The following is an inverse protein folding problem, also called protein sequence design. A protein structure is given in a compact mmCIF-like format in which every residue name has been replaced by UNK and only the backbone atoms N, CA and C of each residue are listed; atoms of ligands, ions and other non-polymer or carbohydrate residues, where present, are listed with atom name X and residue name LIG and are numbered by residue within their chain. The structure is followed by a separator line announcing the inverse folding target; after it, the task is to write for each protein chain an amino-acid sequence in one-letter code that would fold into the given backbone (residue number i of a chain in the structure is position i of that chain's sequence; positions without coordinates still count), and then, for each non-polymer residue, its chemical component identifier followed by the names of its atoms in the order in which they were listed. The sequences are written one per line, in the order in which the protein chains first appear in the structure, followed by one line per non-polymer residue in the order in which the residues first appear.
data_IF_409890977344
#
_entry.id   IF_409890977344
#
_cell.length_a   1.000
_cell.length_b   1.000
_cell.length_c   1.000
_cell.angle_alpha   90.00
_cell.angle_beta   90.00
_cell.angle_gamma   90.00
#
_symmetry.space_group_name_H-M   'P 1'
#
loop_
_entity.id
_entity.type
_entity.pdbx_description
1 polymer ?
#
# COMPACT_ATOMS: atom_id res chain seq x y z
N UNK A 1 13.20 -4.97 17.94
CA UNK A 1 11.84 -4.00 18.76
C UNK A 1 10.86 -4.25 17.43
N UNK A 2 10.07 -4.67 16.30
CA UNK A 2 9.71 -4.70 15.46
C UNK A 2 9.04 -3.23 14.96
N UNK A 3 9.98 -2.32 14.25
CA UNK A 3 9.27 -1.51 13.87
C UNK A 3 7.83 -1.51 12.62
N UNK A 4 7.63 -2.57 11.95
CA UNK A 4 6.37 -3.58 11.80
C UNK A 4 4.92 -2.99 13.12
N UNK A 5 5.48 -3.02 14.43
CA UNK A 5 4.50 -3.15 15.13
C UNK A 5 4.22 -1.88 15.94
N UNK A 6 5.26 -0.67 15.64
CA UNK A 6 5.30 1.02 15.91
C UNK A 6 4.36 1.59 14.67
N UNK A 7 4.55 1.13 13.57
CA UNK A 7 3.67 2.27 12.32
C UNK A 7 2.35 1.34 12.60
N UNK A 8 2.06 0.43 13.17
CA UNK A 8 0.53 -0.60 13.41
C UNK A 8 0.23 0.61 14.28
N UNK A 9 0.67 0.64 15.47
CA UNK A 9 0.30 1.19 16.13
C UNK A 9 -0.18 3.01 16.30
N UNK A 10 0.95 3.44 15.65
CA UNK A 10 1.09 4.72 15.12
C UNK A 10 -0.49 5.03 14.54
N UNK A 11 -0.43 4.56 13.60
CA UNK A 11 -1.69 4.14 12.66
C UNK A 11 -3.15 4.10 13.34
N UNK A 12 -2.97 3.68 14.34
CA UNK A 12 -4.40 3.25 15.21
C UNK A 12 -5.07 4.53 16.10
N UNK A 13 -3.67 4.92 16.56
CA UNK A 13 -3.27 6.22 17.47
C UNK A 13 -4.01 7.21 16.67
N UNK A 14 -3.62 7.35 15.12
CA UNK A 14 -4.15 8.27 14.28
C UNK A 14 -5.26 7.62 13.97
N UNK A 15 -5.96 6.73 14.16
CA UNK A 15 -7.30 6.22 13.58
C UNK A 15 -8.26 6.88 14.69
N UNK A 16 -7.77 6.36 15.87
CA UNK A 16 -8.50 6.88 16.57
C UNK A 16 -8.68 9.05 16.72
N UNK A 17 -7.87 9.72 16.95
CA UNK A 17 -7.94 10.75 17.12
C UNK A 17 -8.42 11.63 16.02
N UNK A 18 -8.67 10.51 14.83
CA UNK A 18 -9.37 11.28 13.15
C UNK A 18 -11.07 10.63 13.78
N UNK A 19 -11.21 10.12 14.61
CA UNK A 19 -12.92 9.49 14.39
C UNK A 19 -12.85 8.31 13.95
N UNK A 20 -11.98 7.49 13.19
CA UNK A 20 -12.06 6.23 12.48
C UNK A 20 -12.66 4.98 13.05
N UNK A 21 -13.88 4.35 13.01
CA UNK A 21 -14.15 3.36 13.58
C UNK A 21 -13.58 2.12 12.65
N UNK A 22 -13.45 1.48 14.30
CA UNK A 22 -12.52 -0.10 13.44
C UNK A 22 -13.76 -0.86 14.26
N UNK A 23 -14.99 -0.84 13.11
CA UNK A 23 -16.15 -1.97 13.11
C UNK A 23 -15.72 -3.49 12.30
N UNK A 24 -16.07 -4.37 13.13
CA UNK A 24 -16.24 -5.51 12.10
C UNK A 24 -16.74 -5.43 11.00
N UNK A 25 -16.27 -6.41 10.01
CA UNK A 25 -16.72 -6.20 8.53
C UNK A 25 -17.38 -7.68 8.23
N UNK A 26 -18.52 -8.14 8.05
CA UNK A 26 -18.99 -8.97 7.30
C UNK A 26 -19.60 -9.48 5.84
N UNK A 27 -19.17 -9.73 4.93
CA UNK A 27 -19.70 -10.33 3.41
C UNK A 27 -20.49 -11.82 3.86
N UNK A 28 -21.62 -11.35 3.50
CA UNK A 28 -22.02 -12.65 4.15
C UNK A 28 -22.20 -13.69 2.23
N UNK A 29 -22.75 -14.75 2.86
CA UNK A 29 -22.30 -15.76 1.93
C UNK A 29 -23.26 -15.75 0.69
N UNK A 30 -22.43 -15.36 -0.55
CA UNK A 30 -22.88 -15.19 -2.40
C UNK A 30 -22.48 -13.63 -2.95
N UNK A 31 -22.82 -12.63 -1.63
CA UNK A 31 -22.56 -11.57 -1.80
C UNK A 31 -21.15 -11.18 -1.98
N UNK A 32 -21.79 -9.86 -3.03
CA UNK A 32 -20.49 -9.16 -3.47
C UNK A 32 -20.51 -7.66 -2.86
N UNK A 33 -19.55 -7.15 -1.89
CA UNK A 33 -19.35 -6.07 -1.15
C UNK A 33 -17.77 -5.33 -1.54
N UNK A 34 -18.00 -4.10 -1.91
CA UNK A 34 -17.23 -3.00 -2.46
C UNK A 34 -17.15 -2.02 -0.97
N UNK A 35 -15.63 -2.15 -0.88
CA UNK A 35 -14.73 -1.43 0.73
C UNK A 35 -14.37 -0.16 -0.88
N UNK A 36 -14.80 1.20 -0.21
CA UNK A 36 -14.20 1.97 -0.77
C UNK A 36 -13.92 3.68 -0.02
N UNK A 37 -13.69 4.20 0.09
CA UNK A 37 -13.52 5.37 1.05
C UNK A 37 -14.46 6.80 0.22
N UNK A 38 -15.09 6.49 -0.77
CA UNK A 38 -16.34 7.21 -1.14
C UNK A 38 -17.43 7.19 -1.18
N UNK A 39 -17.51 5.48 -0.24
CA UNK A 39 -18.78 5.06 0.40
C UNK A 39 -19.86 5.55 1.41
N UNK A 40 -20.57 5.58 1.34
CA UNK A 40 -21.49 6.28 2.46
C UNK A 40 -20.92 5.35 3.71
N UNK A 41 -21.63 4.12 3.31
CA UNK A 41 -21.44 3.39 4.35
C UNK A 41 -19.91 2.90 4.72
N UNK A 42 -19.29 2.78 4.48
CA UNK A 42 -17.31 2.75 4.66
C UNK A 42 -16.45 3.75 4.84
N UNK A 43 -17.00 5.13 4.58
CA UNK A 43 -16.29 6.47 4.43
C UNK A 43 -15.52 6.91 6.58
N UNK A 44 -16.54 6.34 6.91
CA UNK A 44 -15.70 6.40 8.29
C UNK A 44 -14.85 4.72 8.94
N UNK A 45 -14.57 4.21 8.31
CA UNK A 45 -13.55 3.31 8.38
C UNK A 45 -12.31 3.54 7.25
N UNK A 46 -11.92 4.56 6.67
CA UNK A 46 -10.58 5.24 6.28
C UNK A 46 -10.28 6.29 6.77
N UNK A 47 -9.12 5.80 7.25
CA UNK A 47 -7.85 6.91 7.59
C UNK A 47 -7.23 7.11 6.46
N UNK A 48 -7.51 9.01 6.58
CA UNK A 48 -7.08 9.62 5.03
C UNK A 48 -5.74 10.64 5.60
N UNK A 49 -4.65 9.82 5.19
CA UNK A 49 -2.88 10.49 5.72
C UNK A 49 -2.98 10.98 4.29
N UNK A 50 -1.58 12.32 4.55
CA UNK A 50 -0.90 13.47 3.48
C UNK A 50 -0.03 13.38 3.70
N UNK A 51 0.61 12.28 3.26
CA UNK A 51 2.21 12.32 3.72
C UNK A 51 3.01 13.57 3.17
N UNK A 52 4.18 13.71 4.41
CA UNK A 52 4.89 14.81 3.77
C UNK A 52 6.43 14.62 2.73
N UNK A 53 6.81 13.12 2.77
CA UNK A 53 7.63 12.89 2.42
C UNK A 53 7.37 10.97 1.97
N UNK A 54 8.62 10.80 1.56
CA UNK A 54 8.40 9.36 0.92
C UNK A 54 8.42 8.08 2.13
N UNK A 55 9.52 8.31 3.09
CA UNK A 55 9.16 7.67 4.57
C UNK A 55 7.55 7.48 4.78
N UNK A 56 7.10 9.09 4.98
CA UNK A 56 6.08 8.68 5.42
C UNK A 56 4.68 7.53 4.58
N UNK A 57 5.20 7.63 3.41
CA UNK A 57 4.27 6.58 2.56
C UNK A 57 4.43 5.59 2.82
N UNK A 58 6.67 5.00 2.45
CA UNK A 58 6.91 3.48 2.59
C UNK A 58 6.39 3.20 4.35
N UNK A 59 6.49 4.06 5.12
CA UNK A 59 5.62 3.65 6.77
C UNK A 59 4.26 3.38 6.42
N UNK A 60 3.54 3.72 6.34
CA UNK A 60 1.69 3.85 6.22
C UNK A 60 1.75 2.39 5.30
N UNK A 61 2.45 2.24 3.84
CA UNK A 61 1.78 1.08 2.69
C UNK A 61 3.12 0.72 2.43
N UNK A 62 4.33 0.70 2.70
CA UNK A 62 5.33 0.04 2.36
C UNK A 62 5.58 -1.28 3.07
N UNK A 63 6.17 -1.97 2.54
CA UNK A 63 7.10 -3.07 3.30
C UNK A 63 8.01 -2.86 4.03
N UNK A 64 7.97 -3.80 5.83
CA UNK A 64 9.30 -3.37 6.45
C UNK A 64 10.68 -4.35 5.94
N UNK A 65 12.00 -3.31 6.07
CA UNK A 65 13.18 -4.15 5.45
C UNK A 65 12.86 -5.54 6.06
N UNK A 66 12.58 -5.78 7.41
CA UNK A 66 12.42 -7.51 7.95
C UNK A 66 11.76 -7.82 6.80
N UNK A 67 10.67 -7.88 6.20
CA UNK A 67 9.92 -8.38 5.69
C UNK A 67 10.45 -8.85 4.32
N UNK A 68 10.79 -8.22 3.93
CA UNK A 68 11.81 -7.91 2.48
C UNK A 68 13.11 -8.86 2.73
N UNK A 69 13.84 -8.96 3.54
CA UNK A 69 14.84 -9.52 4.26
C UNK A 69 14.71 -11.18 4.21
N UNK A 70 13.46 -11.35 5.14
CA UNK A 70 12.45 -12.94 5.45
C UNK A 70 11.94 -13.38 3.79
N UNK A 71 11.88 -12.35 3.15
CA UNK A 71 11.46 -13.08 1.41
C UNK A 71 12.78 -13.10 0.92
N UNK A 72 13.63 -12.50 0.52
CA UNK A 72 14.63 -12.27 -0.18
C UNK A 72 15.45 -13.49 0.03
N UNK A 73 15.50 -13.63 1.26
CA UNK A 73 16.14 -15.74 2.25
C UNK A 73 15.16 -16.84 1.41
N UNK A 74 13.91 -16.73 1.71
CA UNK A 74 12.66 -17.47 1.36
C UNK A 74 12.92 -17.39 -0.64
N UNK A 75 13.20 -16.62 -1.47
CA UNK A 75 13.31 -16.51 -2.40
C UNK A 75 14.71 -17.15 -3.38
N UNK A 76 15.61 -17.28 -2.33
CA UNK A 76 16.96 -18.01 -2.44
C UNK A 76 17.00 -18.99 -3.65
N UNK A 77 16.11 -19.69 -3.81
CA UNK A 77 15.88 -21.42 -4.61
C UNK A 77 15.01 -20.85 -6.07
N UNK A 78 14.35 -19.56 -6.56
CA UNK A 78 14.12 -19.13 -7.97
C UNK A 78 14.36 -17.44 -8.00
N UNK A 79 15.43 -17.32 -8.90
CA UNK A 79 15.62 -15.61 -9.56
C UNK A 79 15.68 -16.05 -10.78
N UNK A 80 14.78 -15.49 -11.55
CA UNK A 80 14.61 -15.02 -12.83
C UNK A 80 14.55 -13.91 -12.73
N UNK A 81 15.90 -13.37 -13.80
CA UNK A 81 16.65 -12.03 -13.52
C UNK A 81 16.24 -10.78 -14.26
N UNK A 82 14.30 -11.18 -14.92
CA UNK A 82 13.85 -10.23 -15.24
C UNK A 82 12.92 -9.31 -14.88
N UNK A 83 13.01 -8.69 -13.58
CA UNK A 83 12.38 -7.95 -13.01
C UNK A 83 13.56 -6.18 -13.22
N UNK A 84 13.10 -5.70 -14.55
CA UNK A 84 14.24 -4.70 -14.91
C UNK A 84 14.90 -3.51 -13.64
N UNK A 85 15.72 -3.72 -13.19
CA UNK A 85 16.63 -2.73 -12.45
C UNK A 85 17.20 -1.50 -13.63
N UNK A 86 17.80 -2.41 -14.34
CA UNK A 86 18.42 -1.41 -15.74
C UNK A 86 18.05 -0.02 -15.97
N UNK A 87 16.72 0.35 -15.95
CA UNK A 87 15.84 1.83 -16.09
C UNK A 87 16.32 2.68 -15.21
N UNK A 88 17.10 2.46 -13.99
CA UNK A 88 16.81 3.29 -13.00
C UNK A 88 18.78 4.05 -13.05
N UNK A 89 19.25 3.55 -13.80
CA UNK A 89 20.56 3.77 -13.06
C UNK A 89 21.75 4.51 -14.84
N UNK A 90 20.74 4.97 -15.62
CA UNK A 90 21.07 5.81 -16.18
C UNK A 90 21.20 7.00 -16.59
N UNK A 91 20.51 7.26 -16.30
CA UNK A 91 20.32 8.93 -15.58
C UNK A 91 19.57 9.67 -14.26
N UNK A 92 19.92 10.08 -13.77
CA UNK A 92 19.08 10.94 -12.53
C UNK A 92 19.12 11.94 -12.48
N UNK A 93 17.34 11.94 -12.33
CA UNK A 93 16.57 13.35 -12.48
C UNK A 93 16.62 14.46 -11.28
N UNK A 94 16.84 15.80 -11.93
CA UNK A 94 16.42 16.39 -10.97
C UNK A 94 14.91 16.88 -10.41
N UNK A 95 14.94 17.07 -9.28
CA UNK A 95 13.61 17.19 -8.66
C UNK A 95 12.89 18.64 -9.36
N UNK A 96 13.48 19.35 -10.12
CA UNK A 96 12.68 20.47 -11.13
C UNK A 96 12.16 19.99 -11.98
N UNK A 97 12.61 18.74 -12.55
CA UNK A 97 12.19 18.13 -13.80
C UNK A 97 10.71 17.63 -14.15
N UNK A 98 10.25 17.43 -12.66
CA UNK A 98 8.44 17.55 -12.15
C UNK A 98 7.82 18.23 -13.10
N UNK A 99 8.28 19.80 -12.70
CA UNK A 99 7.28 20.69 -13.10
C UNK A 99 8.05 21.78 -13.83
N UNK A 100 9.13 20.50 -15.03
CA UNK A 100 8.95 21.18 -16.28
C UNK A 100 7.96 21.65 -17.18
N UNK A 101 8.44 22.93 -18.20
CA UNK A 101 7.37 23.22 -18.50
C UNK A 101 6.89 22.39 -20.06
N UNK A 102 8.29 21.66 -20.47
CA UNK A 102 7.71 20.78 -21.65
C UNK A 102 7.55 19.25 -21.02
N UNK A 103 6.02 18.89 -21.94
CA UNK A 103 5.31 18.35 -21.18
C UNK A 103 5.91 16.62 -21.63
N UNK A 104 7.27 16.53 -22.41
CA UNK A 104 7.61 15.46 -22.77
C UNK A 104 8.72 15.08 -21.53
N UNK A 105 9.76 15.79 -21.20
CA UNK A 105 10.15 15.65 -20.19
C UNK A 105 9.40 15.30 -18.49
N UNK A 106 8.96 15.91 -18.39
CA UNK A 106 8.07 16.28 -17.20
C UNK A 106 7.65 14.64 -17.52
N UNK A 107 6.35 14.29 -18.19
CA UNK A 107 6.14 13.01 -18.20
C UNK A 107 7.34 12.04 -18.37
N UNK A 108 8.38 12.03 -18.62
CA UNK A 108 9.78 11.30 -18.46
C UNK A 108 10.05 11.31 -17.17
N UNK A 109 10.05 12.54 -16.39
CA UNK A 109 10.49 12.35 -14.62
C UNK A 109 9.36 12.07 -14.20
N UNK A 110 7.99 12.09 -14.44
CA UNK A 110 7.16 11.60 -13.42
C UNK A 110 7.18 9.71 -13.43
N UNK A 111 7.28 9.19 -14.96
CA UNK A 111 7.23 7.99 -14.84
C UNK A 111 8.19 7.02 -13.90
N UNK A 112 9.77 8.06 -14.68
CA UNK A 112 10.85 7.22 -13.71
C UNK A 112 11.05 7.39 -12.38
N UNK A 113 10.39 8.49 -11.61
CA UNK A 113 10.22 8.60 -10.15
C UNK A 113 8.65 7.68 -9.99
N UNK A 114 7.74 7.60 -10.83
CA UNK A 114 6.73 6.08 -10.15
C UNK A 114 7.65 4.87 -9.81
N UNK A 115 8.97 4.53 -11.09
CA UNK A 115 9.41 3.69 -10.79
C UNK A 115 9.99 3.60 -9.65
N UNK A 116 11.13 4.94 -9.39
CA UNK A 116 11.69 4.92 -8.19
C UNK A 116 10.68 4.63 -6.97
N UNK A 117 9.83 5.38 -6.57
CA UNK A 117 8.60 5.41 -6.02
C UNK A 117 8.05 4.14 -5.40
N UNK A 118 7.91 3.43 -6.37
CA UNK A 118 7.75 1.83 -6.21
C UNK A 118 8.76 1.07 -5.33
N UNK A 119 9.95 1.03 -6.01
CA UNK A 119 11.02 0.21 -5.53
C UNK A 119 11.28 0.62 -4.14
N UNK A 120 11.47 1.85 -3.79
CA UNK A 120 11.45 2.36 -2.57
C UNK A 120 10.14 1.95 -1.27
N UNK A 121 9.16 1.87 -1.81
CA UNK A 121 7.92 1.65 -1.14
C UNK A 121 7.82 -0.04 -0.35
N UNK A 122 7.90 -0.47 -1.64
CA UNK A 122 7.87 -1.73 -2.14
C UNK A 122 8.67 -3.02 -2.02
N UNK A 123 10.19 -2.09 -2.55
CA UNK A 123 11.31 -3.18 -2.82
C UNK A 123 12.44 -2.50 -1.62
N UNK A 124 13.84 -3.37 -2.44
CA UNK A 124 14.54 -2.47 -1.82
C UNK A 124 15.41 -1.16 -1.70
N UNK A 125 14.70 -0.28 -0.83
CA UNK A 125 15.35 1.00 -0.66
C UNK A 125 16.05 1.35 -1.16
N UNK A 126 17.52 0.48 -0.68
CA UNK A 126 18.53 0.91 -0.75
C UNK A 126 19.24 1.39 -2.37
N UNK A 127 18.22 -0.04 -3.47
CA UNK A 127 18.51 0.47 -4.73
C UNK A 127 18.27 2.03 -5.09
N UNK A 128 17.60 2.79 -4.53
CA UNK A 128 17.10 3.86 -5.02
C UNK A 128 17.39 5.09 -3.51
N UNK A 129 17.81 4.75 -3.30
CA UNK A 129 18.38 5.70 -1.70
C UNK A 129 18.81 7.10 -3.08
N UNK A 130 19.42 7.25 -3.72
CA UNK A 130 20.29 8.45 -4.46
C UNK A 130 18.65 9.42 -4.86
N UNK A 131 17.84 8.65 -5.19
CA UNK A 131 16.52 9.23 -5.79
C UNK A 131 15.64 9.81 -4.75
N UNK A 132 16.21 9.71 -3.31
CA UNK A 132 14.93 10.64 -2.24
C UNK A 132 14.41 11.74 -2.20
N UNK A 133 15.49 13.08 -2.77
CA UNK A 133 15.33 14.42 -3.05
C UNK A 133 14.24 14.44 -3.70
N UNK A 134 13.92 13.58 -5.27
CA UNK A 134 13.02 13.69 -6.08
C UNK A 134 11.71 12.95 -5.73
N UNK A 135 12.01 12.00 -4.88
CA UNK A 135 10.44 11.46 -4.34
C UNK A 135 9.78 12.14 -3.40
N UNK A 136 10.87 13.03 -2.40
CA UNK A 136 10.04 13.93 -1.29
C UNK A 136 9.55 14.98 -2.34
N UNK A 137 10.01 15.27 -3.33
CA UNK A 137 9.40 16.63 -4.25
C UNK A 137 7.71 15.94 -4.87
N UNK A 138 8.67 14.65 -4.98
CA UNK A 138 6.94 13.99 -6.05
C UNK A 138 5.82 14.25 -5.00
N UNK A 139 6.12 13.60 -3.70
CA UNK A 139 5.03 13.12 -2.28
C UNK A 139 4.58 14.92 -2.30
N UNK A 140 5.12 16.02 -2.37
CA UNK A 140 4.76 17.32 -1.70
C UNK A 140 4.14 18.03 -3.25
N UNK A 141 4.35 17.73 -4.41
CA UNK A 141 3.82 18.57 -5.53
C UNK A 141 2.33 17.74 -6.05
N UNK A 142 2.36 16.17 -6.11
CA UNK A 142 1.25 15.33 -5.95
C UNK A 142 0.01 15.45 -4.65
N UNK A 143 0.64 15.90 -3.87
CA UNK A 143 0.07 16.21 -2.44
C UNK A 143 -0.82 14.51 -2.29
N UNK A 144 0.19 13.72 -2.43
CA UNK A 144 -0.78 12.13 -2.24
C UNK A 144 -1.38 12.28 -1.14
N UNK A 145 -2.64 11.70 -1.60
CA UNK A 145 -3.63 11.51 -0.47
C UNK A 145 -3.44 9.59 -0.17
N UNK A 146 -3.37 9.31 1.02
CA UNK A 146 -3.32 7.86 1.82
C UNK A 146 -4.81 7.31 1.94
N UNK A 147 -5.67 6.33 1.09
CA UNK A 147 -6.43 6.01 2.03
C UNK A 147 -6.42 4.73 2.67
N UNK A 148 -6.57 4.65 4.26
CA UNK A 148 -5.94 2.84 4.75
C UNK A 148 -7.98 2.91 5.60
N UNK A 149 -7.75 1.47 4.56
CA UNK A 149 -9.38 1.22 5.26
C UNK A 149 -9.01 0.91 6.77
N UNK A 150 -9.49 0.92 8.20
CA UNK A 150 -9.30 0.51 9.13
C UNK A 150 -10.62 -0.42 9.45
N UNK A 151 -10.14 -2.00 9.78
CA UNK A 151 -10.96 -2.19 10.36
C UNK A 151 -11.23 -3.55 11.56
N UNK A 152 -12.15 -3.62 12.54
CA UNK A 152 -11.35 -4.94 13.82
C UNK A 152 -11.11 -6.29 13.17
N UNK A 153 -12.20 -6.72 12.77
CA UNK A 153 -12.27 -8.30 12.36
C UNK A 153 -12.96 -8.18 11.14
N UNK A 154 -12.55 -8.96 9.50
CA UNK A 154 -13.12 -9.48 8.70
C UNK A 154 -13.79 -10.64 8.05
N UNK A 155 -14.77 -10.73 7.83
CA UNK A 155 -15.34 -12.62 7.40
C UNK A 155 -16.19 -11.92 6.20
N UNK A 156 -15.30 -12.97 5.04
CA UNK A 156 -16.27 -13.40 3.79
C UNK A 156 -16.42 -14.43 3.48
N UNK A 157 -17.70 -14.52 3.67
CA UNK A 157 -18.43 -15.64 3.30
C UNK A 157 -18.31 -16.45 2.42
N UNK A 158 -18.85 -17.84 2.28
CA UNK A 158 -18.36 -18.80 1.48
C UNK A 158 -19.45 -18.01 -0.51
N UNK A 159 -18.44 -18.38 -1.17
CA UNK A 159 -18.55 -18.02 -2.32
C UNK A 159 -18.61 -15.78 -2.61
N UNK A 160 -18.49 -15.46 -1.17
CA UNK A 160 -18.74 -13.91 -1.27
C UNK A 160 -17.39 -13.37 -1.79
N UNK A 161 -17.64 -11.92 -2.61
CA UNK A 161 -16.48 -11.50 -2.58
C UNK A 161 -16.33 -9.79 -1.94
N UNK A 162 -15.02 -9.84 -1.21
CA UNK A 162 -15.02 -8.20 -1.04
C UNK A 162 -14.11 -7.17 -2.25
N UNK A 163 -14.71 -6.42 -2.51
CA UNK A 163 -13.56 -5.75 -3.47
C UNK A 163 -13.36 -4.45 -2.82
N UNK A 164 -11.97 -4.21 -2.99
CA UNK A 164 -11.07 -3.01 -2.78
C UNK A 164 -11.09 -2.06 -3.86
N UNK A 165 -11.78 -0.86 -3.59
CA UNK A 165 -11.83 0.08 -4.67
C UNK A 165 -10.07 1.09 -5.18
N UNK A 166 -10.26 0.88 -6.22
CA UNK A 166 -8.63 1.69 -6.58
C UNK A 166 -7.70 2.61 -5.50
N UNK A 167 -8.83 3.42 -4.86
CA UNK A 167 -8.73 4.04 -4.01
C UNK A 167 -8.26 3.69 -2.64
N UNK A 168 -8.26 2.50 -2.71
CA UNK A 168 -8.03 1.94 -1.47
C UNK A 168 -6.62 1.41 -1.28
N UNK A 169 -5.89 2.31 -0.53
CA UNK A 169 -4.24 1.51 -0.84
C UNK A 169 -3.71 0.96 0.47
N UNK A 170 -4.62 0.81 1.42
CA UNK A 170 -4.19 0.06 2.33
C UNK A 170 -5.04 -0.70 3.27
N UNK A 171 -5.14 -2.32 3.51
CA UNK A 171 -6.10 -2.63 4.94
C UNK A 171 -6.00 -2.98 5.80
N UNK A 172 -6.31 -2.50 6.76
CA UNK A 172 -5.65 -2.58 8.00
C UNK A 172 -6.71 -3.63 8.85
N UNK A 173 -6.11 -4.55 9.75
CA UNK A 173 -6.98 -5.67 10.23
C UNK A 173 -6.75 -6.03 11.24
N UNK A 174 -7.46 -6.89 12.10
CA UNK A 174 -6.69 -7.58 12.66
C UNK A 174 -6.84 -9.05 12.71
N UNK A 175 -8.02 -9.47 12.46
CA UNK A 175 -8.25 -10.86 11.51
C UNK A 175 -8.81 -10.71 10.29
N UNK A 176 -8.55 -11.54 9.18
CA UNK A 176 -9.02 -11.81 8.36
C UNK A 176 -9.23 -12.99 7.74
N UNK A 177 -10.74 -13.46 7.82
CA UNK A 177 -11.13 -15.47 7.61
C UNK A 177 -11.63 -15.08 6.00
N UNK A 178 -11.33 -15.84 5.27
CA UNK A 178 -12.18 -16.26 4.26
C UNK A 178 -12.45 -17.62 3.80
N UNK A 179 -14.11 -17.79 4.02
CA UNK A 179 -14.77 -18.88 3.92
C UNK A 179 -14.42 -19.52 2.69
N UNK A 180 -14.77 -21.08 1.94
CA UNK A 180 -14.86 -21.67 0.98
C UNK A 180 -15.37 -20.86 -0.14
N UNK A 181 -14.48 -20.87 -1.23
CA UNK A 181 -15.11 -20.09 -2.53
C UNK A 181 -14.76 -18.33 -2.09
N UNK A 182 -15.19 -17.60 -1.03
CA UNK A 182 -14.89 -16.86 -0.90
C UNK A 182 -13.31 -15.74 -1.20
N UNK A 183 -13.29 -14.62 -1.83
CA UNK A 183 -12.22 -13.90 -2.45
C UNK A 183 -12.20 -12.18 -1.84
N UNK A 184 -11.00 -12.30 -1.76
CA UNK A 184 -11.03 -10.36 -2.00
C UNK A 184 -10.35 -10.39 -3.18
N UNK A 185 -10.55 -9.21 -3.87
CA UNK A 185 -10.74 -8.63 -4.77
C UNK A 185 -9.72 -7.56 -5.08
N UNK A 186 -8.54 -7.35 -5.19
CA UNK A 186 -7.67 -6.15 -5.30
C UNK A 186 -7.80 -5.56 -6.58
N UNK A 187 -8.41 -4.10 -6.89
CA UNK A 187 -8.29 -2.96 -7.98
C UNK A 187 -6.75 -2.68 -7.64
N UNK A 188 -5.24 -3.72 -8.51
CA UNK A 188 -4.51 -2.87 -8.32
C UNK A 188 -3.30 -3.29 -7.07
N UNK A 189 -2.29 -2.76 -6.64
CA UNK A 189 -1.36 -2.94 -5.40
C UNK A 189 -2.40 -2.47 -4.28
N UNK A 190 -2.50 -3.21 -3.04
CA UNK A 190 -2.87 -3.38 -2.23
C UNK A 190 -2.27 -3.74 -0.68
N UNK A 191 -2.07 -3.10 0.33
CA UNK A 191 -0.91 -3.13 1.21
C UNK A 191 -2.04 -4.11 2.49
N UNK A 192 -1.74 -5.39 2.86
CA UNK A 192 -2.15 -5.54 3.98
C UNK A 192 -1.74 -5.99 5.01
N UNK A 193 -2.43 -5.31 6.38
CA UNK A 193 -1.66 -5.02 7.35
C UNK A 193 -2.90 -6.29 8.45
N UNK A 194 -2.40 -6.86 8.80
CA UNK A 194 -3.41 -7.86 9.45
C UNK A 194 -2.57 -9.01 10.48
N UNK A 195 -2.99 -9.50 11.87
CA UNK A 195 -2.43 -10.25 12.69
C UNK A 195 -2.55 -11.56 12.35
N UNK A 196 -3.48 -11.83 11.66
CA UNK A 196 -4.10 -13.04 10.83
C UNK A 196 -4.84 -12.88 9.70
N UNK A 197 -4.11 -13.78 8.59
CA UNK A 197 -5.46 -14.35 7.53
C UNK A 197 -5.73 -15.49 7.50
N UNK A 198 -6.71 -16.44 7.40
CA UNK A 198 -6.97 -17.69 7.51
C UNK A 198 -8.13 -17.93 6.62
N UNK A 199 -7.70 -19.03 5.76
CA UNK A 199 -8.76 -19.03 4.71
C UNK A 199 -9.36 -21.01 4.69
N UNK A 200 -9.89 -21.44 4.54
CA UNK A 200 -9.94 -22.80 4.10
C UNK A 200 -9.59 -22.96 2.39
N UNK A 201 -8.69 -23.45 1.93
CA UNK A 201 -8.65 -23.99 0.55
C UNK A 201 -9.67 -25.32 0.69
N UNK A 202 -10.82 -25.18 -0.64
CA UNK A 202 -11.10 -26.01 -1.18
C UNK A 202 -10.53 -27.52 -1.86
#
# INVERSE_FOLDING_TARGET
MDHARLSQVRVLDVAREQGCRSDDLRVEAGDTLTLSPDSELFRHHYLRLQPKNIDEVRQYIGLSDAVLEQASTRLKSSCNPKSNPCRLSARLISPEQLEDEDPELRNEALQLTQIAAREYVMGDSNRVLSWKPILDRYVSIAKIQLQIAVLQDITVGTNATLNLSPNTHALYANRIRIHTGGKIRCNGPKTFRCASIEGNLP
#
